data_IF_184885593126
#
_entry.id   IF_184885593126
#
_cell.length_a   1.000
_cell.length_b   1.000
_cell.length_c   1.000
_cell.angle_alpha   90.00
_cell.angle_beta   90.00
_cell.angle_gamma   90.00
#
_symmetry.space_group_name_H-M   'P 1'
#
loop_
_entity.id
_entity.type
_entity.pdbx_description
1 polymer ?
#
# COMPACT_ATOMS: atom_id res chain seq x y z
N UNK A 1 -13.26 -7.93 -48.97
CA UNK A 1 -14.10 -8.52 -48.13
C UNK A 1 -13.72 -7.38 -47.13
N UNK A 2 -15.13 -7.78 -45.98
CA UNK A 2 -15.67 -6.84 -45.15
C UNK A 2 -14.62 -6.80 -43.75
N UNK A 3 -14.34 -6.11 -43.28
CA UNK A 3 -14.06 -6.07 -41.66
C UNK A 3 -14.92 -6.66 -40.67
N UNK A 4 -13.83 -7.50 -40.40
CA UNK A 4 -14.50 -7.96 -39.48
C UNK A 4 -14.24 -6.93 -37.91
N UNK A 5 -15.58 -6.43 -37.72
CA UNK A 5 -15.83 -5.32 -36.46
C UNK A 5 -16.99 -5.92 -35.23
N UNK A 6 -17.29 -7.19 -35.50
CA UNK A 6 -18.40 -7.68 -34.67
C UNK A 6 -17.71 -8.85 -33.35
N UNK A 7 -16.49 -8.51 -33.39
CA UNK A 7 -16.12 -9.75 -32.35
C UNK A 7 -15.86 -8.85 -31.00
N UNK A 8 -16.16 -7.67 -31.26
CA UNK A 8 -14.80 -6.61 -29.97
C UNK A 8 -16.19 -5.90 -28.94
N UNK A 9 -17.27 -5.69 -29.26
CA UNK A 9 -18.04 -4.78 -28.65
C UNK A 9 -18.27 -6.27 -27.46
N UNK A 10 -18.92 -7.50 -27.87
CA UNK A 10 -19.34 -8.80 -27.03
C UNK A 10 -18.54 -9.07 -26.30
N UNK A 11 -17.51 -9.41 -26.40
CA UNK A 11 -16.39 -9.92 -26.00
C UNK A 11 -15.52 -8.54 -24.47
N UNK A 12 -16.03 -7.39 -25.39
CA UNK A 12 -15.72 -6.55 -24.00
C UNK A 12 -16.54 -6.06 -22.90
N UNK A 13 -17.89 -6.53 -23.00
CA UNK A 13 -19.29 -6.23 -21.95
C UNK A 13 -19.15 -7.94 -21.69
N UNK A 14 -18.67 -9.21 -21.99
CA UNK A 14 -18.17 -10.12 -21.03
C UNK A 14 -17.20 -9.61 -20.02
N UNK A 15 -15.80 -9.28 -20.57
CA UNK A 15 -15.11 -8.77 -19.84
C UNK A 15 -15.29 -7.82 -18.26
N UNK A 16 -16.11 -6.94 -18.42
CA UNK A 16 -16.62 -5.98 -17.68
C UNK A 16 -17.67 -6.70 -17.12
N UNK A 17 -18.21 -7.19 -17.19
CA UNK A 17 -19.25 -8.19 -16.64
C UNK A 17 -18.47 -9.39 -15.19
N UNK A 18 -17.37 -9.74 -16.08
CA UNK A 18 -16.48 -10.92 -15.31
C UNK A 18 -15.51 -9.92 -13.97
N UNK A 19 -15.38 -8.65 -14.07
CA UNK A 19 -14.82 -7.67 -13.85
C UNK A 19 -15.44 -7.21 -12.55
N UNK A 20 -16.56 -6.69 -13.00
CA UNK A 20 -17.76 -6.26 -11.53
C UNK A 20 -17.98 -8.02 -10.80
N UNK A 21 -18.07 -8.75 -11.60
CA UNK A 21 -18.25 -10.48 -10.48
C UNK A 21 -17.48 -10.70 -9.60
N UNK A 22 -16.38 -10.17 -9.77
CA UNK A 22 -14.69 -10.47 -9.04
C UNK A 22 -15.24 -8.77 -8.18
N UNK A 23 -15.29 -7.71 -8.56
CA UNK A 23 -15.71 -6.73 -7.18
C UNK A 23 -16.17 -7.42 -6.34
N UNK A 24 -17.34 -7.73 -6.62
CA UNK A 24 -18.78 -7.92 -6.01
C UNK A 24 -18.12 -9.04 -5.27
N UNK A 25 -16.80 -10.07 -5.30
CA UNK A 25 -16.32 -11.32 -4.63
C UNK A 25 -15.68 -10.68 -3.65
N UNK A 26 -14.82 -9.84 -3.88
CA UNK A 26 -13.68 -9.09 -3.17
C UNK A 26 -14.66 -8.44 -1.84
N UNK A 27 -15.63 -7.71 -2.50
CA UNK A 27 -16.53 -6.89 -1.79
C UNK A 27 -17.22 -7.50 -0.35
N UNK A 28 -17.16 -8.81 -0.69
CA UNK A 28 -17.86 -10.11 0.13
C UNK A 28 -16.99 -10.89 1.10
N UNK A 29 -15.52 -10.74 0.61
CA UNK A 29 -14.66 -11.34 1.03
C UNK A 29 -14.46 -11.02 2.78
N UNK A 30 -13.88 -12.21 3.56
CA UNK A 30 -13.61 -12.11 5.12
C UNK A 30 -12.88 -10.62 5.59
N UNK A 31 -11.61 -10.76 4.68
CA UNK A 31 -10.59 -9.75 5.18
C UNK A 31 -11.12 -8.30 4.60
N UNK A 32 -12.43 -8.05 3.36
CA UNK A 32 -13.17 -6.61 3.56
C UNK A 32 -13.93 -6.80 4.35
N UNK A 33 -14.74 -7.80 4.93
CA UNK A 33 -15.24 -7.20 6.08
C UNK A 33 -15.30 -6.93 7.50
N UNK A 34 -13.54 -7.69 7.71
CA UNK A 34 -12.75 -7.46 8.78
C UNK A 34 -12.44 -6.21 8.73
N UNK A 35 -11.97 -5.71 7.64
CA UNK A 35 -11.17 -4.56 7.54
C UNK A 35 -12.78 -3.18 7.63
N UNK A 36 -13.65 -3.59 7.36
CA UNK A 36 -14.77 -2.07 7.18
C UNK A 36 -15.06 -2.77 8.55
N UNK A 37 -15.23 -3.51 9.38
CA UNK A 37 -15.49 -3.21 10.69
C UNK A 37 -14.48 -2.67 11.79
N UNK A 38 -13.12 -2.80 11.24
CA UNK A 38 -12.21 -2.24 12.14
C UNK A 38 -11.76 -0.78 11.97
N UNK A 39 -12.23 -0.13 10.76
CA UNK A 39 -12.29 0.88 10.60
C UNK A 39 -13.17 1.55 11.43
N UNK A 40 -14.45 0.99 11.54
CA UNK A 40 -15.69 1.80 12.08
C UNK A 40 -15.11 1.99 13.49
N UNK A 41 -14.44 0.45 13.74
CA UNK A 41 -14.02 0.70 15.76
C UNK A 41 -13.55 1.80 15.93
N UNK A 42 -12.17 2.16 14.65
CA UNK A 42 -11.02 2.99 15.16
C UNK A 42 -11.59 4.46 15.06
N UNK A 43 -12.37 4.59 13.82
CA UNK A 43 -13.37 5.62 13.56
C UNK A 43 -14.15 6.32 14.74
N UNK A 44 -14.64 5.04 15.32
CA UNK A 44 -15.70 5.30 16.87
C UNK A 44 -14.71 5.76 18.28
N UNK A 45 -13.56 5.32 18.15
CA UNK A 45 -12.97 5.43 19.13
C UNK A 45 -12.24 7.22 19.50
N UNK A 46 -12.83 7.35 20.63
CA UNK A 46 -12.57 9.11 20.85
C UNK A 46 -10.78 9.15 20.84
N UNK A 47 -10.11 8.08 21.45
CA UNK A 47 -8.83 8.44 22.42
C UNK A 47 -8.02 8.04 20.87
N UNK A 48 -8.37 7.56 19.71
CA UNK A 48 -7.83 7.71 18.42
C UNK A 48 -7.96 8.68 17.49
N UNK A 49 -9.17 9.00 18.05
CA UNK A 49 -9.67 11.03 17.16
C UNK A 49 -8.56 11.91 17.85
N UNK A 50 -8.30 11.84 19.37
CA UNK A 50 -7.33 13.00 19.98
C UNK A 50 -6.19 12.73 19.71
N UNK A 51 -5.29 11.21 19.59
CA UNK A 51 -4.11 11.47 18.90
C UNK A 51 -3.54 11.42 17.35
N UNK A 52 -4.94 10.94 16.44
CA UNK A 52 -4.64 11.47 14.99
C UNK A 52 -4.55 13.24 15.03
N UNK A 53 -5.28 13.54 15.64
CA UNK A 53 -5.05 15.31 15.70
C UNK A 53 -3.92 15.63 16.47
N UNK A 54 -3.00 15.25 17.73
CA UNK A 54 -1.85 15.51 18.45
C UNK A 54 -1.11 15.26 17.45
N UNK A 55 -0.95 13.69 16.20
CA UNK A 55 0.03 13.54 15.59
C UNK A 55 0.40 14.57 14.32
N UNK A 56 -1.29 15.14 13.95
CA UNK A 56 -1.31 15.72 12.47
C UNK A 56 -0.41 17.00 13.31
N UNK A 57 -0.87 17.23 14.51
CA UNK A 57 -0.12 18.88 14.62
C UNK A 57 1.59 18.68 15.46
N UNK A 58 1.98 17.93 15.54
CA UNK A 58 3.59 16.98 15.84
C UNK A 58 4.14 16.89 14.86
N UNK A 59 3.25 16.77 13.76
CA UNK A 59 4.20 16.24 12.18
C UNK A 59 4.10 17.69 11.33
N UNK A 60 3.03 18.25 11.82
CA UNK A 60 3.19 19.86 11.23
C UNK A 60 4.40 20.55 11.89
N UNK A 61 5.45 20.41 13.36
CA UNK A 61 5.71 20.84 13.95
C UNK A 61 7.54 20.34 13.51
N UNK A 62 6.82 19.12 13.50
CA UNK A 62 7.96 18.09 12.44
C UNK A 62 9.01 18.44 10.90
N UNK A 63 7.22 19.00 10.79
CA UNK A 63 7.84 19.24 8.54
C UNK A 63 8.35 20.77 8.68
N UNK A 64 7.80 21.75 9.60
CA UNK A 64 8.66 23.12 9.97
C UNK A 64 10.35 22.98 10.44
N UNK A 65 10.56 22.04 11.01
CA UNK A 65 11.63 21.97 11.47
C UNK A 65 12.75 21.14 10.51
N UNK A 66 12.23 20.02 9.79
CA UNK A 66 12.51 19.58 8.75
C UNK A 66 12.90 20.60 7.38
N UNK A 67 12.04 21.21 7.27
CA UNK A 67 12.44 22.39 6.08
C UNK A 67 13.51 23.39 6.44
N UNK A 68 14.16 23.78 7.70
CA UNK A 68 15.16 24.39 8.12
C UNK A 68 16.18 23.54 8.05
N UNK A 69 15.98 22.31 8.14
CA UNK A 69 17.90 20.92 7.62
C UNK A 69 17.15 20.49 8.94
N UNK A 70 18.41 19.16 8.84
CA UNK A 70 18.63 19.03 9.81
C UNK A 70 19.46 19.36 11.53
N UNK A 71 20.32 20.28 11.04
CA UNK A 71 20.75 20.90 12.37
C UNK A 71 19.93 21.95 13.14
N UNK A 72 18.21 21.78 13.05
CA UNK A 72 17.52 22.64 13.65
C UNK A 72 17.41 22.15 15.13
N UNK A 73 18.16 23.07 15.99
CA UNK A 73 17.52 22.47 17.49
C UNK A 73 16.27 21.81 17.94
N UNK A 74 15.29 22.00 17.42
CA UNK A 74 13.99 21.50 17.18
C UNK A 74 13.70 20.00 16.59
N UNK A 75 14.74 20.03 15.65
CA UNK A 75 14.35 18.97 14.28
C UNK A 75 14.52 17.37 15.43
N UNK A 76 14.94 16.96 16.32
CA UNK A 76 15.36 15.80 16.87
C UNK A 76 13.95 15.73 17.80
N UNK A 77 13.92 16.74 18.56
CA UNK A 77 12.85 16.79 19.34
C UNK A 77 11.46 16.38 18.75
N UNK A 78 11.24 17.28 17.74
CA UNK A 78 10.01 17.17 17.04
C UNK A 78 9.51 15.78 16.28
N UNK A 79 10.94 15.11 15.87
CA UNK A 79 10.88 13.67 15.65
C UNK A 79 10.29 12.47 16.57
N UNK A 80 11.01 12.85 17.77
CA UNK A 80 10.87 12.22 19.21
C UNK A 80 9.47 12.50 19.52
N UNK A 81 9.10 13.35 19.35
CA UNK A 81 7.53 13.80 19.71
C UNK A 81 6.35 13.23 18.69
N UNK A 82 6.83 13.01 17.52
CA UNK A 82 5.74 12.53 16.40
C UNK A 82 6.22 11.10 16.69
N UNK A 83 7.50 10.43 16.80
CA UNK A 83 7.33 8.79 17.04
C UNK A 83 6.72 8.29 18.08
N UNK A 84 6.67 9.22 19.19
CA UNK A 84 6.58 8.95 20.35
C UNK A 84 4.43 9.28 20.35
N UNK A 85 3.99 10.04 20.05
CA UNK A 85 2.29 9.79 19.27
C UNK A 85 2.20 8.20 18.54
N UNK A 86 2.66 8.10 17.32
CA UNK A 86 2.76 7.05 16.47
C UNK A 86 2.95 5.95 17.40
N UNK A 87 3.89 5.40 18.42
CA UNK A 87 3.85 4.46 19.13
C UNK A 87 2.19 4.18 20.14
N UNK A 88 2.05 5.45 20.77
CA UNK A 88 0.63 5.58 21.46
C UNK A 88 -0.53 4.79 20.76
N UNK A 89 -0.55 5.49 19.17
CA UNK A 89 -1.58 4.96 18.41
C UNK A 89 -1.62 3.72 18.39
N UNK A 90 -0.49 3.12 18.12
CA UNK A 90 0.05 1.76 17.19
C UNK A 90 -0.14 0.72 18.55
N UNK A 91 0.08 1.07 19.49
CA UNK A 91 -0.69 0.83 21.31
C UNK A 91 -2.00 0.35 21.15
N UNK A 92 -2.68 1.01 20.52
CA UNK A 92 -4.27 1.06 20.46
C UNK A 92 -5.15 -0.35 19.87
N UNK A 93 -5.67 -0.95 20.26
CA UNK A 93 -6.10 -2.56 19.79
C UNK A 93 -6.62 -2.21 18.52
N UNK A 94 -7.57 -1.30 18.33
CA UNK A 94 -8.36 -0.88 17.14
C UNK A 94 -7.47 -0.86 15.91
N UNK A 95 -6.04 -0.20 16.25
CA UNK A 95 -5.60 0.74 14.88
C UNK A 95 -4.54 -0.59 14.71
N UNK A 96 -4.18 -1.11 15.39
CA UNK A 96 -3.32 -2.55 15.33
C UNK A 96 -4.25 -3.45 14.33
N UNK A 97 -5.52 -4.01 15.19
CA UNK A 97 -6.12 -4.68 14.00
C UNK A 97 -7.01 -4.06 12.88
N UNK A 98 -7.04 -2.73 12.85
CA UNK A 98 -7.71 -2.31 11.87
C UNK A 98 -5.43 -2.18 10.47
N UNK A 99 -4.80 -2.10 10.83
CA UNK A 99 -3.89 -1.97 10.10
C UNK A 99 -3.51 -3.76 9.49
N UNK A 100 -3.57 -4.83 10.26
CA UNK A 100 -3.46 -5.43 10.33
C UNK A 100 -4.83 -6.42 8.85
N UNK A 101 -5.63 -5.42 9.08
CA UNK A 101 -7.11 -5.51 8.03
C UNK A 101 -6.69 -5.16 6.95
N UNK A 102 -5.87 -4.11 6.97
CA UNK A 102 -5.59 -3.12 5.27
C UNK A 102 -4.06 -4.43 5.01
N UNK A 103 -3.80 -4.87 5.85
CA UNK A 103 -2.37 -5.01 5.06
C UNK A 103 -2.91 -7.07 4.31
N UNK A 104 -4.20 -7.34 5.70
CA UNK A 104 -4.96 -8.16 4.83
C UNK A 104 -5.59 -8.43 3.24
N UNK A 105 -6.17 -7.09 2.90
CA UNK A 105 -6.89 -6.66 1.80
C UNK A 105 -5.64 -6.01 0.71
N UNK A 106 -4.79 -5.42 0.60
CA UNK A 106 -3.90 -5.17 0.06
C UNK A 106 -3.31 -6.67 -0.44
N UNK A 107 -2.47 -7.55 0.62
CA UNK A 107 -2.47 -9.06 0.02
C UNK A 107 -3.24 -9.69 -0.90
N UNK A 108 -4.44 -9.68 -0.60
CA UNK A 108 -5.49 -9.96 -1.82
C UNK A 108 -5.42 -9.21 -2.74
N UNK A 109 -5.54 -8.09 -2.91
CA UNK A 109 -5.54 -7.01 -3.91
C UNK A 109 -4.60 -7.49 -4.77
N UNK A 110 -3.13 -7.62 -4.64
CA UNK A 110 -1.87 -7.93 -5.23
C UNK A 110 -1.94 -9.25 -5.64
N UNK A 111 -2.25 -10.52 -4.66
CA UNK A 111 -2.29 -11.73 -5.47
C UNK A 111 -3.40 -12.05 -6.61
N UNK A 112 -4.75 -11.19 -6.24
CA UNK A 112 -5.07 -10.84 -7.39
C UNK A 112 -5.07 -10.83 -9.00
N UNK A 113 -3.91 -9.40 -8.49
CA UNK A 113 -3.29 -8.12 -9.80
C UNK A 113 -2.33 -9.27 -10.18
N UNK A 114 -1.04 -10.28 -9.26
CA UNK A 114 -0.62 -11.13 -10.20
C UNK A 114 -1.05 -12.43 -11.06
N UNK A 115 -2.10 -12.63 -10.28
CA UNK A 115 -2.50 -13.78 -11.07
C UNK A 115 -3.64 -13.47 -12.35
N UNK A 116 -4.12 -12.25 -12.55
CA UNK A 116 -4.51 -11.52 -13.60
C UNK A 116 -3.41 -11.53 -14.78
N UNK A 117 -2.39 -11.13 -14.37
CA UNK A 117 -1.21 -10.39 -15.09
C UNK A 117 -0.55 -11.42 -15.51
N UNK A 118 -0.07 -12.61 -14.90
CA UNK A 118 0.17 -13.76 -15.49
C UNK A 118 -0.91 -14.63 -16.18
N UNK A 119 -1.94 -14.81 -15.84
CA UNK A 119 -3.10 -14.95 -16.95
C UNK A 119 -2.90 -14.97 -18.04
N UNK A 120 -2.37 -13.19 -18.61
CA UNK A 120 -2.48 -12.41 -19.83
C UNK A 120 -1.15 -12.69 -20.35
N UNK A 121 -0.26 -12.96 -19.55
CA UNK A 121 1.42 -12.75 -20.16
C UNK A 121 2.34 -13.13 -18.66
N UNK A 122 3.11 -14.12 -18.82
CA UNK A 122 3.98 -14.71 -18.03
C UNK A 122 5.27 -13.48 -17.98
N UNK A 123 4.92 -12.82 -18.63
CA UNK A 123 6.60 -11.23 -18.52
C UNK A 123 6.05 -10.56 -18.11
N UNK A 124 4.65 -9.78 -17.81
CA UNK A 124 3.93 -8.59 -17.03
C UNK A 124 4.73 -8.53 -16.01
N UNK A 125 5.27 -8.01 -15.67
CA UNK A 125 5.86 -7.39 -14.15
C UNK A 125 4.55 -6.75 -13.59
N UNK A 126 3.95 -7.34 -12.80
CA UNK A 126 3.08 -6.55 -11.38
C UNK A 126 4.33 -5.67 -10.73
N UNK A 127 4.17 -4.88 -10.42
CA UNK A 127 4.49 -3.54 -9.41
C UNK A 127 4.12 -4.10 -8.26
N UNK A 128 4.49 -4.59 -6.98
CA UNK A 128 4.56 -5.15 -5.58
C UNK A 128 4.61 -3.57 -5.24
N UNK A 129 4.11 -3.77 -3.70
CA UNK A 129 4.41 -2.44 -2.56
C UNK A 129 5.30 -2.91 -1.98
N UNK A 130 5.90 -4.22 -2.13
CA UNK A 130 7.10 -4.38 -1.32
C UNK A 130 8.59 -4.06 -1.79
N UNK A 131 9.23 -3.26 -1.54
CA UNK A 131 10.45 -2.45 -2.23
C UNK A 131 11.39 -3.95 -2.09
N UNK A 132 11.62 -5.04 -1.70
CA UNK A 132 12.22 -6.14 -2.30
C UNK A 132 11.69 -7.25 -3.11
N UNK A 133 11.68 -6.93 -4.55
CA UNK A 133 11.40 -7.95 -5.75
C UNK A 133 12.22 -9.07 -5.25
N UNK A 134 11.54 -9.98 -4.53
CA UNK A 134 12.24 -11.48 -4.55
C UNK A 134 11.77 -11.96 -5.82
N UNK A 135 12.98 -11.73 -6.74
CA UNK A 135 12.97 -12.04 -8.11
C UNK A 135 13.84 -11.63 -9.09
N UNK A 136 15.03 -11.86 -8.74
CA UNK A 136 16.57 -11.14 -9.56
C UNK A 136 17.80 -11.82 -9.62
N UNK A 137 17.66 -13.15 -9.23
CA UNK A 137 19.20 -13.85 -9.62
C UNK A 137 19.44 -14.00 -11.01
N UNK A 138 19.88 -13.02 -11.57
CA UNK A 138 20.76 -12.91 -12.69
C UNK A 138 21.68 -13.16 -12.76
N UNK A 139 22.48 -14.41 -12.67
CA UNK A 139 23.50 -14.93 -12.67
C UNK A 139 23.94 -14.34 -14.32
N UNK A 140 25.38 -13.37 -14.41
CA UNK A 140 25.78 -13.70 -15.92
C UNK A 140 26.27 -11.71 -15.88
N UNK A 141 27.75 -11.38 -15.91
CA UNK A 141 28.14 -10.68 -16.31
C UNK A 141 29.41 -9.66 -15.38
N UNK A 142 30.45 -10.63 -14.76
CA UNK A 142 31.66 -9.95 -14.73
C UNK A 142 32.40 -9.70 -16.12
N UNK A 143 32.16 -7.90 -16.03
CA UNK A 143 32.68 -7.63 -16.98
C UNK A 143 33.20 -6.07 -16.53
N UNK A 144 34.50 -5.96 -16.85
CA UNK A 144 35.07 -4.37 -15.28
C UNK A 144 34.83 -2.80 -15.95
N UNK A 145 34.62 -2.32 -15.17
CA UNK A 145 35.08 -0.80 -15.33
C UNK A 145 34.75 -0.06 -14.48
N UNK A 146 35.35 0.09 -13.01
CA UNK A 146 35.93 1.51 -12.75
C UNK A 146 36.61 1.54 -11.82
N UNK A 147 37.91 2.38 -11.85
CA UNK A 147 39.02 2.29 -11.13
C UNK A 147 38.61 3.35 -9.46
N UNK A 148 38.93 3.41 -8.22
CA UNK A 148 38.89 4.20 -7.48
C UNK A 148 38.15 5.37 -7.01
N UNK A 149 37.76 5.34 -5.74
CA UNK A 149 38.51 6.47 -4.75
C UNK A 149 37.21 6.49 -3.72
N UNK A 150 38.07 6.91 -2.91
CA UNK A 150 38.07 7.19 -1.16
C UNK A 150 36.62 7.49 -1.07
#
# INVERSE_FOLDING_TARGET
>A
MPIEEKQDVADMAVLLTNAYELGDMINQSIEVADYVMWKERMEGNEQVKQLVREFARKKERFEEAERFGHFHPDYHKAKDEVLAVQHELESIEEVFQFKQAEEAVDKLLHNLSETIALAVSETIKVPSNDPQPKGGCGSGGCSGGCSSCS
#
